data_IF_035997594672
#
_entry.id   IF_035997594672
#
_cell.length_a   1.000
_cell.length_b   1.000
_cell.length_c   1.000
_cell.angle_alpha   90.00
_cell.angle_beta   90.00
_cell.angle_gamma   90.00
#
_symmetry.space_group_name_H-M   'P 1'
#
loop_
_entity.id
_entity.type
_entity.pdbx_description
1 polymer ?
#
# COMPACT_ATOMS: atom_id res chain seq x y z
N UNK A 1 -2.11 9.15 -35.78
CA UNK A 1 -1.05 8.37 -37.20
C UNK A 1 -2.26 9.18 -38.30
N UNK A 2 -3.36 8.16 -38.49
CA UNK A 2 -3.94 8.00 -40.08
C UNK A 2 -4.19 9.61 -40.10
N UNK A 3 -4.73 10.81 -39.69
CA UNK A 3 -5.37 11.54 -39.80
C UNK A 3 -3.94 12.31 -40.57
N UNK A 4 -2.52 12.51 -39.72
CA UNK A 4 -1.45 13.29 -39.86
C UNK A 4 -1.13 12.31 -41.48
N UNK A 5 -1.13 11.11 -41.67
CA UNK A 5 -0.60 10.72 -42.86
C UNK A 5 -1.95 10.64 -43.85
N UNK A 6 -2.56 11.09 -43.94
CA UNK A 6 -3.72 11.50 -44.71
C UNK A 6 -3.79 12.70 -45.61
N UNK A 7 -2.99 13.73 -44.68
CA UNK A 7 -2.78 15.58 -44.45
C UNK A 7 -1.76 15.03 -45.64
N UNK A 8 -0.81 14.56 -45.07
CA UNK A 8 0.53 14.31 -45.97
C UNK A 8 -0.12 14.07 -47.55
N UNK A 9 -0.21 12.53 -47.25
CA UNK A 9 -0.56 12.37 -48.98
C UNK A 9 -1.31 13.28 -49.81
N UNK A 10 -2.49 14.15 -49.00
CA UNK A 10 -2.92 15.09 -49.53
C UNK A 10 -1.75 15.86 -50.01
N UNK A 11 -1.00 16.58 -49.56
CA UNK A 11 0.15 17.44 -49.62
C UNK A 11 1.04 16.63 -51.36
N UNK A 12 1.22 15.49 -50.96
CA UNK A 12 2.12 14.90 -52.41
C UNK A 12 0.76 14.98 -53.47
N UNK A 13 -0.74 14.86 -53.43
CA UNK A 13 -1.53 15.02 -54.60
C UNK A 13 -1.47 16.23 -55.18
N UNK A 14 -1.05 17.00 -54.64
CA UNK A 14 -1.45 18.66 -54.37
C UNK A 14 0.74 19.70 -55.29
N UNK A 15 1.10 17.88 -55.69
CA UNK A 15 2.64 18.43 -55.60
C UNK A 15 3.42 19.47 -54.71
N UNK A 16 2.94 19.58 -53.26
CA UNK A 16 3.31 20.10 -52.40
C UNK A 16 5.23 19.62 -52.12
N UNK A 17 4.79 17.90 -51.79
CA UNK A 17 6.37 17.23 -51.70
C UNK A 17 6.11 16.22 -52.00
N UNK A 18 7.34 14.97 -52.17
CA UNK A 18 7.05 13.88 -52.34
C UNK A 18 6.90 13.12 -51.45
N UNK A 19 6.62 11.73 -52.03
CA UNK A 19 6.63 10.31 -51.26
C UNK A 19 6.98 10.31 -50.33
N UNK A 20 8.74 10.30 -50.00
CA UNK A 20 9.91 10.27 -49.12
C UNK A 20 9.83 10.96 -47.76
N UNK A 21 9.53 12.56 -48.68
CA UNK A 21 9.48 13.64 -47.56
C UNK A 21 8.27 13.35 -46.95
N UNK A 22 6.98 12.69 -47.11
CA UNK A 22 6.00 12.00 -46.65
C UNK A 22 6.08 11.49 -45.43
N UNK A 23 6.83 10.47 -45.50
CA UNK A 23 7.30 8.85 -44.70
C UNK A 23 8.11 9.72 -43.46
N UNK A 24 9.73 10.32 -44.29
CA UNK A 24 10.44 10.88 -42.99
C UNK A 24 9.25 11.68 -42.00
N UNK A 25 8.48 12.86 -42.98
CA UNK A 25 7.64 13.46 -41.70
C UNK A 25 6.82 12.82 -40.57
N UNK A 26 6.53 11.75 -41.31
CA UNK A 26 4.93 10.94 -40.61
C UNK A 26 6.37 10.08 -39.63
N UNK A 27 6.95 9.55 -40.19
CA UNK A 27 8.50 8.57 -38.85
C UNK A 27 8.52 9.47 -37.99
N UNK A 28 8.87 10.91 -38.32
CA UNK A 28 9.37 11.58 -37.29
C UNK A 28 8.28 12.24 -36.09
N UNK A 29 7.05 12.12 -36.45
CA UNK A 29 6.06 12.65 -35.62
C UNK A 29 5.92 11.18 -34.84
N UNK A 30 5.97 9.85 -35.67
CA UNK A 30 5.78 8.61 -34.52
C UNK A 30 6.62 8.45 -33.47
N UNK A 31 8.08 8.94 -33.94
CA UNK A 31 8.84 8.81 -32.78
C UNK A 31 8.53 9.66 -31.75
N UNK A 32 8.28 11.19 -32.17
CA UNK A 32 8.23 12.04 -31.29
C UNK A 32 6.52 11.09 -30.23
N UNK A 33 5.65 11.12 -30.52
CA UNK A 33 4.88 10.56 -30.00
C UNK A 33 5.20 9.61 -29.31
N UNK A 34 5.72 8.42 -29.90
CA UNK A 34 6.06 6.92 -28.99
C UNK A 34 7.05 7.90 -27.61
N UNK A 35 8.30 8.82 -27.74
CA UNK A 35 8.60 9.75 -26.76
C UNK A 35 7.96 10.15 -25.82
N UNK A 36 6.62 10.93 -26.21
CA UNK A 36 5.21 10.64 -25.33
C UNK A 36 4.58 10.17 -24.68
N UNK A 37 4.53 9.46 -25.16
CA UNK A 37 3.86 8.18 -24.52
C UNK A 37 4.67 7.21 -23.51
N UNK A 38 5.91 7.34 -23.86
CA UNK A 38 6.77 6.55 -23.16
C UNK A 38 6.64 7.04 -21.51
N UNK A 39 7.13 8.71 -21.84
CA UNK A 39 7.66 8.83 -21.16
C UNK A 39 5.97 9.46 -19.74
N UNK A 40 4.87 9.28 -20.68
CA UNK A 40 3.65 9.35 -19.40
C UNK A 40 3.80 7.78 -18.91
N UNK A 41 3.87 6.64 -19.62
CA UNK A 41 4.11 5.76 -19.00
C UNK A 41 4.82 5.41 -18.20
N UNK A 42 5.79 6.06 -17.91
CA UNK A 42 7.73 6.43 -16.81
C UNK A 42 6.88 6.95 -15.38
N UNK A 43 6.33 7.72 -16.01
CA UNK A 43 5.69 9.15 -15.08
C UNK A 43 4.60 8.30 -13.74
N UNK A 44 4.01 7.55 -14.89
CA UNK A 44 2.16 6.84 -14.27
C UNK A 44 3.54 5.36 -13.36
N UNK A 45 4.18 5.15 -14.14
CA UNK A 45 5.20 3.76 -13.22
C UNK A 45 5.65 4.27 -12.00
N UNK A 46 6.17 5.51 -11.70
CA UNK A 46 7.23 6.52 -10.89
C UNK A 46 5.55 6.69 -9.50
N UNK A 47 4.95 7.37 -10.06
CA UNK A 47 3.91 7.73 -9.46
C UNK A 47 2.29 6.05 -8.28
N UNK A 48 3.14 5.27 -9.23
CA UNK A 48 2.25 4.20 -8.51
C UNK A 48 3.36 3.35 -7.57
N UNK A 49 4.58 3.56 -8.18
CA UNK A 49 5.47 3.17 -6.90
C UNK A 49 5.63 4.19 -5.81
N UNK A 50 5.53 5.11 -5.81
CA UNK A 50 5.19 6.63 -4.64
C UNK A 50 3.82 6.28 -3.85
N UNK A 51 2.97 5.46 -4.80
CA UNK A 51 1.37 5.60 -4.29
C UNK A 51 1.67 4.46 -3.36
N UNK A 52 2.35 3.18 -3.72
CA UNK A 52 2.82 2.12 -2.94
C UNK A 52 3.51 2.18 -1.60
N UNK A 53 4.72 2.67 -1.70
CA UNK A 53 5.51 3.43 -0.55
C UNK A 53 4.54 3.78 0.40
N UNK A 54 3.92 4.97 -0.36
CA UNK A 54 3.26 5.74 1.21
C UNK A 54 1.96 4.90 1.79
N UNK A 55 1.56 4.07 0.87
CA UNK A 55 0.78 2.47 1.57
C UNK A 55 1.12 1.85 2.82
N UNK A 56 2.50 1.60 1.94
CA UNK A 56 3.15 0.84 2.97
C UNK A 56 3.82 1.41 4.22
N UNK A 57 3.77 2.09 4.15
CA UNK A 57 4.52 3.37 5.50
C UNK A 57 3.06 3.50 6.73
N UNK A 58 1.96 3.90 5.61
CA UNK A 58 0.91 4.09 6.27
C UNK A 58 0.49 2.57 7.26
N UNK A 59 0.26 1.53 6.88
CA UNK A 59 0.49 -0.17 7.05
C UNK A 59 1.72 -0.23 8.15
N UNK A 60 2.52 -0.67 7.94
CA UNK A 60 3.75 -0.17 9.08
C UNK A 60 3.23 0.69 10.81
N UNK A 61 2.96 2.09 10.37
CA UNK A 61 2.87 2.66 11.60
C UNK A 61 1.50 2.32 11.81
N UNK A 62 0.04 1.75 11.34
CA UNK A 62 -1.16 1.09 11.75
C UNK A 62 -0.62 -0.34 12.82
N UNK A 63 0.49 -0.74 11.56
CA UNK A 63 0.73 -2.30 12.72
C UNK A 63 1.27 -2.03 13.99
N UNK A 64 2.29 -1.15 13.84
CA UNK A 64 3.03 -0.59 15.36
C UNK A 64 2.67 -0.07 16.28
N UNK A 65 1.23 0.83 16.24
CA UNK A 65 0.23 1.03 17.21
C UNK A 65 -0.31 0.15 17.55
N UNK A 66 -0.98 -0.84 16.84
CA UNK A 66 -1.52 -1.86 16.81
C UNK A 66 -0.58 -2.67 17.77
N UNK A 67 0.12 -3.47 17.56
CA UNK A 67 1.02 -3.98 18.49
C UNK A 67 1.22 -3.43 19.82
N UNK A 68 1.45 -2.20 19.79
CA UNK A 68 1.69 -1.52 21.15
C UNK A 68 0.16 -1.76 21.95
N UNK A 69 -0.56 -1.99 21.35
CA UNK A 69 -1.86 -1.64 21.73
C UNK A 69 -2.53 -2.96 22.66
N UNK A 70 -2.21 -3.81 21.65
CA UNK A 70 -2.06 -5.36 21.87
C UNK A 70 -1.47 -5.99 23.57
N UNK A 71 0.04 -5.48 23.14
CA UNK A 71 0.73 -5.87 24.26
C UNK A 71 0.44 -5.30 25.61
N UNK A 72 -0.17 -3.89 25.40
CA UNK A 72 -0.37 -3.64 26.73
C UNK A 72 -2.09 -4.06 27.31
N UNK A 73 -2.55 -4.34 26.46
CA UNK A 73 -3.93 -4.82 26.64
C UNK A 73 -3.37 -6.75 27.48
N UNK A 74 -3.18 -6.81 26.63
CA UNK A 74 -2.04 -8.48 27.23
C UNK A 74 -2.02 -8.29 28.63
N UNK A 75 -0.25 -7.46 28.65
CA UNK A 75 -0.34 -7.48 29.82
C UNK A 75 -1.04 -6.74 31.34
N UNK A 76 -2.25 -6.15 31.23
CA UNK A 76 -3.15 -5.59 31.66
C UNK A 76 -4.08 -7.15 31.99
N UNK A 77 -4.37 -8.02 30.80
CA UNK A 77 -5.10 -9.18 31.08
C UNK A 77 -4.14 -10.05 32.02
N UNK A 78 -3.19 -9.63 31.71
CA UNK A 78 -2.07 -11.03 32.59
C UNK A 78 -2.25 -10.57 34.30
N UNK A 79 -2.28 -9.70 34.47
CA UNK A 79 -1.91 -8.70 35.86
C UNK A 79 -3.47 -9.15 36.40
N UNK A 80 -4.53 -8.79 36.19
CA UNK A 80 -5.82 -8.93 36.16
C UNK A 80 -5.85 -10.65 36.87
N UNK A 81 -5.68 -11.52 35.80
CA UNK A 81 -5.33 -12.83 36.11
C UNK A 81 -4.65 -13.28 37.43
N UNK A 82 -3.82 -13.33 37.23
CA UNK A 82 -2.69 -13.11 38.36
C UNK A 82 -3.31 -12.69 40.04
N UNK A 83 -3.57 -11.19 40.23
CA UNK A 83 -4.92 -10.64 40.66
C UNK A 83 -5.68 -11.26 41.18
N UNK A 84 -6.49 -12.47 40.40
CA UNK A 84 -7.63 -13.03 40.60
C UNK A 84 -7.36 -14.52 40.88
N UNK A 85 -6.37 -15.07 40.72
CA UNK A 85 -5.90 -16.54 41.04
C UNK A 85 -5.15 -16.01 42.27
N UNK A 86 -4.73 -15.17 42.71
CA UNK A 86 -4.08 -15.12 44.20
C UNK A 86 -5.20 -14.44 45.37
N UNK A 87 -6.10 -13.78 44.87
CA UNK A 87 -7.29 -13.89 45.45
C UNK A 87 -8.13 -14.99 46.40
N UNK A 88 -8.25 -15.80 44.66
CA UNK A 88 -8.87 -16.97 44.69
C UNK A 88 -8.25 -17.87 45.97
N UNK A 89 -7.08 -18.42 45.69
CA UNK A 89 -5.68 -18.55 46.12
C UNK A 89 -5.77 -17.82 48.16
N UNK A 90 -5.99 -16.88 48.40
CA UNK A 90 -6.36 -16.43 49.71
C UNK A 90 -7.67 -17.01 50.15
N UNK A 91 -8.34 -16.62 49.28
CA UNK A 91 -10.07 -17.18 50.01
C UNK A 91 -10.00 -18.25 50.03
N UNK A 92 -9.31 -19.40 49.65
CA UNK A 92 -9.40 -21.19 49.47
C UNK A 92 -8.65 -21.24 51.26
N UNK A 93 -7.54 -20.54 51.02
CA UNK A 93 -6.80 -20.63 52.55
C UNK A 93 -7.50 -19.67 53.69
N UNK A 94 -8.01 -19.19 53.65
CA UNK A 94 -9.19 -18.30 54.76
C UNK A 94 -10.25 -19.24 55.05
N UNK A 95 -10.56 -20.10 54.24
CA UNK A 95 -11.86 -20.84 54.70
C UNK A 95 -11.20 -22.32 55.01
N UNK A 96 -10.18 -22.66 54.68
CA UNK A 96 -9.73 -23.88 55.26
C UNK A 96 -9.10 -23.35 56.52
N UNK A 97 -8.56 -21.85 57.14
CA UNK A 97 -8.41 -21.60 58.31
C UNK A 97 -9.64 -22.20 59.13
N UNK A 98 -10.59 -21.38 58.92
CA UNK A 98 -11.92 -21.85 59.49
C UNK A 98 -12.48 -22.95 59.75
N UNK A 99 -11.73 -24.03 58.94
CA UNK A 99 -12.58 -25.77 59.34
C UNK A 99 -11.41 -26.04 60.31
N UNK A 100 -10.36 -25.08 60.75
CA UNK A 100 -9.66 -25.74 62.04
C UNK A 100 -9.83 -24.68 63.24
N UNK A 101 -11.14 -24.87 63.92
CA UNK A 101 -10.67 -25.59 65.54
C UNK A 101 -12.11 -26.04 66.12
N UNK A 102 -12.08 -27.16 65.49
CA UNK A 102 -13.16 -27.70 66.64
C UNK A 102 -12.94 -29.51 66.84
N UNK A 103 -12.14 -29.93 66.70
CA UNK A 103 -11.44 -30.99 67.71
C UNK A 103 -10.36 -31.04 68.75
N UNK A 104 -11.16 -31.74 70.13
CA UNK A 104 -10.10 -31.90 71.08
C UNK A 104 -10.52 -30.49 72.08
#
# INVERSE_FOLDING_TARGET
GVLLMKHLRGGVKKGAFGEEEVQRRFDAWKAQHDKTVEAGKAKDAAKKADDAKARLESEVEKNKAKAEAVAKKKAELLAAQEAAAKAELEAENAEAAEETPAAE
#
